data_IF_034611022265
#
_entry.id   IF_034611022265
#
_cell.length_a   1.000
_cell.length_b   1.000
_cell.length_c   1.000
_cell.angle_alpha   90.00
_cell.angle_beta   90.00
_cell.angle_gamma   90.00
#
_symmetry.space_group_name_H-M   'P 1'
#
loop_
_entity.id
_entity.type
_entity.pdbx_description
1 polymer ?
#
# COMPACT_ATOMS: atom_id res chain seq x y z
N UNK A 1 54.94 -33.11 31.85
CA UNK A 1 54.22 -33.61 32.47
C UNK A 1 53.10 -32.51 33.38
N UNK A 2 51.85 -32.53 33.34
CA UNK A 2 50.98 -33.79 32.78
C UNK A 2 49.82 -32.81 32.06
N UNK A 3 49.46 -33.36 31.09
CA UNK A 3 48.17 -34.11 30.01
C UNK A 3 46.57 -33.62 31.40
N UNK A 4 45.65 -33.57 30.42
CA UNK A 4 44.57 -33.22 31.06
C UNK A 4 43.96 -31.95 29.87
N UNK A 5 43.34 -32.55 29.05
CA UNK A 5 42.03 -33.50 28.49
C UNK A 5 40.80 -33.23 28.85
N UNK A 6 40.02 -32.56 28.51
CA UNK A 6 38.68 -32.30 28.28
C UNK A 6 38.11 -32.07 27.26
N UNK A 7 37.53 -33.17 26.67
CA UNK A 7 36.63 -33.43 25.01
C UNK A 7 35.59 -33.14 25.83
N UNK A 8 35.21 -32.15 25.43
CA UNK A 8 33.44 -32.52 25.60
C UNK A 8 32.48 -32.29 24.06
N UNK A 9 32.63 -34.18 23.79
CA UNK A 9 31.97 -34.62 22.81
C UNK A 9 30.37 -35.06 22.75
N UNK A 10 29.67 -33.65 22.24
CA UNK A 10 28.46 -34.33 22.33
C UNK A 10 27.54 -33.19 21.51
N UNK A 11 27.77 -33.41 20.07
CA UNK A 11 27.32 -32.59 18.59
C UNK A 11 25.98 -33.41 18.64
N UNK A 12 24.99 -33.15 19.25
CA UNK A 12 23.92 -34.23 19.23
C UNK A 12 23.25 -33.09 17.50
N UNK A 13 23.35 -33.74 16.28
CA UNK A 13 22.97 -33.15 14.96
C UNK A 13 21.47 -33.42 14.73
N UNK A 14 20.86 -32.77 15.56
CA UNK A 14 19.69 -31.76 15.39
C UNK A 14 19.36 -31.47 14.03
N UNK A 15 18.95 -32.07 13.19
CA UNK A 15 18.09 -30.84 11.79
C UNK A 15 17.20 -29.92 12.11
N UNK A 16 18.15 -28.65 12.67
CA UNK A 16 17.24 -27.41 13.19
C UNK A 16 17.59 -26.57 11.77
N UNK A 17 16.57 -26.72 10.90
CA UNK A 17 16.79 -25.99 9.50
C UNK A 17 16.40 -24.45 10.02
N UNK A 18 17.87 -23.95 9.93
CA UNK A 18 17.87 -22.15 9.61
C UNK A 18 17.03 -21.29 10.92
N UNK A 19 17.34 -21.54 12.38
CA UNK A 19 16.72 -21.10 13.55
C UNK A 19 18.16 -19.73 13.70
N UNK A 20 18.56 -19.03 12.57
CA UNK A 20 18.45 -17.32 13.29
C UNK A 20 18.92 -17.42 14.77
N UNK A 21 19.50 -17.44 15.86
CA UNK A 21 19.55 -17.18 17.08
C UNK A 21 18.89 -15.61 17.15
N UNK A 22 18.09 -15.11 18.38
CA UNK A 22 17.50 -14.69 18.73
C UNK A 22 18.42 -13.13 19.03
N UNK A 23 19.73 -13.17 19.38
CA UNK A 23 20.34 -11.99 19.30
C UNK A 23 21.03 -11.55 18.29
N UNK A 24 21.00 -12.57 16.87
CA UNK A 24 21.50 -11.85 15.76
C UNK A 24 20.63 -11.43 15.15
N UNK A 25 19.25 -11.69 14.90
CA UNK A 25 18.34 -11.32 14.87
C UNK A 25 18.02 -9.85 15.02
N UNK A 26 17.82 -9.48 16.49
CA UNK A 26 17.78 -8.46 16.84
C UNK A 26 18.88 -7.40 16.68
N UNK A 27 20.21 -7.70 16.77
CA UNK A 27 21.07 -6.65 16.60
C UNK A 27 21.03 -6.52 15.01
N UNK A 28 20.59 -7.26 13.69
CA UNK A 28 20.84 -7.14 12.49
C UNK A 28 19.10 -5.80 12.35
N UNK A 29 17.75 -6.51 13.11
CA UNK A 29 17.20 -5.16 13.34
C UNK A 29 17.65 -4.20 13.92
N UNK A 30 18.39 -3.55 14.98
CA UNK A 30 18.53 -2.21 15.67
C UNK A 30 19.51 -2.42 14.16
N UNK A 31 20.47 -2.43 13.76
CA UNK A 31 21.67 -1.98 12.54
C UNK A 31 20.75 -1.40 11.58
N UNK A 32 19.84 -2.37 11.09
CA UNK A 32 18.69 -1.85 9.74
C UNK A 32 17.93 -0.34 10.30
N UNK A 33 17.78 -0.17 11.52
CA UNK A 33 16.65 0.86 12.29
C UNK A 33 17.37 2.15 12.54
N UNK A 34 18.61 2.16 12.76
CA UNK A 34 19.77 2.91 12.90
C UNK A 34 20.28 3.64 11.37
N UNK A 35 20.47 2.74 10.26
CA UNK A 35 20.52 3.12 8.95
C UNK A 35 19.56 3.64 8.28
N UNK A 36 17.96 3.41 8.93
CA UNK A 36 16.87 4.24 8.47
C UNK A 36 16.94 5.48 8.73
N UNK A 37 17.28 5.69 10.21
CA UNK A 37 17.45 6.93 11.35
C UNK A 37 18.58 7.72 10.35
N UNK A 38 19.72 7.24 9.56
CA UNK A 38 20.98 8.09 9.14
C UNK A 38 20.50 8.41 7.91
N UNK A 39 19.67 7.91 6.93
CA UNK A 39 19.06 8.41 5.70
C UNK A 39 17.79 9.21 6.13
N UNK A 40 17.31 9.49 7.19
CA UNK A 40 16.22 10.29 7.47
C UNK A 40 16.86 11.71 7.89
N UNK A 41 18.61 11.35 8.75
CA UNK A 41 19.18 12.94 9.28
C UNK A 41 19.52 13.72 7.40
N UNK A 42 19.28 12.94 6.75
CA UNK A 42 19.97 13.54 5.42
C UNK A 42 18.30 14.13 4.46
N UNK A 43 17.60 13.62 4.74
CA UNK A 43 16.59 13.82 4.13
C UNK A 43 15.67 15.35 4.65
N UNK A 44 15.79 15.30 6.08
CA UNK A 44 15.00 16.19 6.57
C UNK A 44 15.81 17.42 7.06
N UNK A 45 15.19 18.54 6.73
CA UNK A 45 16.11 20.31 6.75
C UNK A 45 15.85 20.11 8.71
N UNK A 46 17.17 20.54 8.92
CA UNK A 46 17.63 21.57 10.32
C UNK A 46 17.03 22.96 10.21
N UNK A 47 15.75 22.34 11.33
CA UNK A 47 14.94 24.11 11.83
C UNK A 47 15.89 24.68 12.36
N UNK A 48 16.56 25.77 11.96
CA UNK A 48 17.34 26.19 12.61
C UNK A 48 16.87 27.25 13.55
N UNK A 49 15.57 27.58 13.87
CA UNK A 49 15.14 27.92 14.70
C UNK A 49 14.72 27.28 16.14
N UNK A 50 15.03 26.37 16.07
CA UNK A 50 15.35 25.23 17.42
C UNK A 50 17.15 24.84 17.29
N UNK A 51 17.56 25.57 16.53
CA UNK A 51 19.08 24.84 17.01
C UNK A 51 19.89 25.66 17.60
N UNK A 52 18.98 27.32 18.25
CA UNK A 52 19.97 27.89 18.72
C UNK A 52 20.98 27.76 19.92
N UNK A 53 20.37 26.69 20.34
CA UNK A 53 20.47 26.05 22.00
C UNK A 53 21.96 24.87 22.36
N UNK A 54 22.16 24.32 20.48
CA UNK A 54 22.83 22.81 20.84
C UNK A 54 24.14 23.01 19.87
N UNK A 55 24.95 22.78 20.49
CA UNK A 55 26.79 22.61 19.70
C UNK A 55 26.78 21.43 18.84
N UNK A 56 25.56 21.19 18.19
CA UNK A 56 26.09 19.87 17.29
C UNK A 56 26.41 20.41 15.84
N UNK A 57 27.82 20.65 15.44
CA UNK A 57 28.20 21.59 14.47
C UNK A 57 27.78 20.91 12.92
N UNK A 58 27.81 21.54 11.87
CA UNK A 58 27.56 21.55 10.56
C UNK A 58 27.76 19.97 10.16
N UNK A 59 27.64 18.83 11.21
CA UNK A 59 27.90 17.57 10.47
C UNK A 59 26.22 17.09 10.90
N UNK A 60 24.99 16.81 9.87
CA UNK A 60 24.12 16.32 10.35
C UNK A 60 23.86 14.80 11.04
N UNK A 61 24.89 13.85 10.74
CA UNK A 61 24.99 12.51 11.45
C UNK A 61 25.33 12.65 12.89
N UNK A 62 25.12 14.05 13.71
CA UNK A 62 25.44 13.83 15.29
C UNK A 62 24.28 14.09 15.64
N UNK A 63 23.40 14.38 14.80
CA UNK A 63 21.98 14.97 15.64
C UNK A 63 21.52 13.78 15.92
N UNK A 64 20.88 14.03 17.10
CA UNK A 64 20.15 13.26 18.50
C UNK A 64 19.01 12.10 17.55
N UNK A 65 19.03 11.18 17.60
CA UNK A 65 17.83 10.27 17.29
C UNK A 65 16.07 10.97 17.59
N UNK A 66 15.77 11.16 18.65
CA UNK A 66 14.77 11.94 18.75
C UNK A 66 14.11 13.53 18.24
N UNK A 67 15.46 14.19 18.31
CA UNK A 67 15.19 15.04 17.04
C UNK A 67 14.79 14.90 15.61
N UNK A 68 15.56 14.34 15.04
CA UNK A 68 15.37 13.68 13.69
C UNK A 68 14.43 13.06 13.72
N UNK A 69 13.41 12.52 14.75
CA UNK A 69 12.19 12.18 14.55
C UNK A 69 11.01 12.97 14.57
N UNK A 70 11.16 14.46 15.57
CA UNK A 70 10.28 15.64 15.89
C UNK A 70 10.07 15.82 14.50
N UNK A 71 11.76 16.47 14.24
CA UNK A 71 11.48 17.13 13.08
C UNK A 71 11.29 16.76 11.93
N UNK A 72 11.43 15.41 11.83
CA UNK A 72 10.53 14.81 10.42
C UNK A 72 8.72 14.57 10.57
N UNK A 73 8.50 14.69 11.90
CA UNK A 73 6.89 14.82 11.77
C UNK A 73 6.57 16.33 11.65
N UNK A 74 7.34 17.03 12.27
CA UNK A 74 7.28 18.88 11.45
C UNK A 74 6.79 18.99 10.24
N UNK A 75 7.86 18.09 9.46
CA UNK A 75 8.55 18.61 8.28
C UNK A 75 7.23 18.14 7.43
N UNK A 76 6.69 16.72 7.97
CA UNK A 76 5.76 15.82 6.93
C UNK A 76 4.33 16.99 7.18
N UNK A 77 4.02 17.76 8.60
CA UNK A 77 2.85 18.25 8.89
C UNK A 77 2.99 19.71 7.87
N UNK A 78 4.06 20.53 7.72
CA UNK A 78 4.24 21.23 7.28
C UNK A 78 4.22 21.10 5.78
N UNK A 79 4.82 19.99 4.95
CA UNK A 79 4.57 19.29 3.69
C UNK A 79 2.75 19.59 3.09
N UNK A 80 1.79 18.74 3.98
CA UNK A 80 0.45 18.38 3.87
C UNK A 80 -0.15 19.82 3.99
N UNK A 81 0.25 20.76 4.69
CA UNK A 81 -0.41 22.05 5.10
C UNK A 81 -0.15 22.79 3.82
N UNK A 82 1.01 22.63 3.48
CA UNK A 82 1.54 23.30 1.89
C UNK A 82 0.81 22.98 0.56
N UNK A 83 0.81 21.99 0.28
CA UNK A 83 -0.37 20.83 -0.70
C UNK A 83 -1.37 21.02 -0.52
N UNK A 84 -2.51 21.28 0.67
CA UNK A 84 -3.35 21.91 0.59
C UNK A 84 -3.83 23.14 0.26
N UNK A 85 -2.93 24.32 0.65
CA UNK A 85 -3.07 25.62 0.72
C UNK A 85 -3.18 25.56 -1.02
N UNK A 86 -1.80 24.81 -1.54
CA UNK A 86 -1.68 24.95 -3.27
C UNK A 86 -2.93 24.30 -3.96
N UNK A 87 -3.24 23.31 -3.31
CA UNK A 87 -4.52 23.04 -3.94
C UNK A 87 -5.58 23.92 -4.18
N UNK A 88 -5.78 24.62 -2.99
CA UNK A 88 -7.08 24.95 -2.22
C UNK A 88 -7.05 26.19 -3.62
N UNK A 89 -5.99 27.02 -3.83
CA UNK A 89 -5.47 28.00 -4.88
C UNK A 89 -5.81 27.78 -5.65
N UNK A 90 -5.22 26.41 -6.41
CA UNK A 90 -5.97 25.73 -8.19
C UNK A 90 -7.40 25.51 -8.16
N UNK A 91 -7.95 25.04 -7.36
CA UNK A 91 -9.39 25.24 -7.48
C UNK A 91 -10.19 26.57 -6.96
N UNK A 92 -9.51 27.53 -6.46
CA UNK A 92 -9.80 29.04 -6.85
C UNK A 92 -9.83 29.16 -8.09
N UNK A 93 -8.50 29.19 -8.73
CA UNK A 93 -8.24 29.90 -10.10
C UNK A 93 -9.65 29.16 -11.02
N UNK A 94 -9.59 27.64 -11.06
CA UNK A 94 -10.25 26.86 -11.81
C UNK A 94 -11.88 27.63 -12.02
N UNK A 95 -12.39 27.95 -11.05
CA UNK A 95 -13.74 28.57 -10.40
C UNK A 95 -13.81 29.86 -10.93
N UNK A 96 -12.62 30.80 -10.99
CA UNK A 96 -13.09 32.35 -11.64
C UNK A 96 -13.07 31.83 -12.72
N UNK A 97 -12.13 31.29 -14.07
CA UNK A 97 -12.38 30.72 -15.25
C UNK A 97 -13.60 29.96 -15.68
N UNK A 98 -14.20 29.31 -14.95
CA UNK A 98 -15.49 28.73 -15.59
C UNK A 98 -16.96 29.88 -15.57
N UNK A 99 -16.73 30.53 -14.66
CA UNK A 99 -18.04 32.12 -14.94
C UNK A 99 -17.35 32.58 -16.17
N UNK A 100 -16.49 33.02 -16.88
CA UNK A 100 -15.81 33.79 -17.53
C UNK A 100 -16.65 33.76 -19.39
N UNK A 101 -16.89 32.71 -19.30
CA UNK A 101 -17.40 32.27 -20.48
C UNK A 101 -18.81 32.16 -20.90
N UNK A 102 -20.04 32.04 -19.92
CA UNK A 102 -21.14 32.45 -20.11
C UNK A 102 -22.18 33.84 -20.80
N UNK A 103 -20.80 34.92 -20.58
CA UNK A 103 -22.02 36.06 -21.39
C UNK A 103 -21.46 36.50 -22.67
N UNK A 104 -21.43 36.09 -23.71
CA UNK A 104 -21.62 36.88 -24.85
C UNK A 104 -22.68 36.78 -26.00
N UNK A 105 -23.74 36.36 -25.43
CA UNK A 105 -25.15 37.26 -26.79
C UNK A 105 -25.99 37.76 -25.97
N UNK A 106 -25.63 39.54 -26.21
CA UNK A 106 -26.80 40.05 -26.15
C UNK A 106 -28.04 41.03 -25.27
N UNK A 107 -27.54 41.69 -24.75
CA UNK A 107 -28.79 42.46 -24.59
C UNK A 107 -28.24 43.97 -24.53
N UNK A 108 -28.47 44.81 -25.48
CA UNK A 108 -28.19 46.48 -25.99
C UNK A 108 -29.56 47.17 -25.02
N UNK A 109 -29.55 47.76 -23.53
CA UNK A 109 -30.32 48.93 -23.59
C UNK A 109 -30.09 49.58 -22.17
N UNK A 110 -29.26 50.20 -22.11
CA UNK A 110 -29.41 51.58 -20.98
C UNK A 110 -29.93 51.30 -19.92
N UNK A 111 -29.24 51.98 -18.66
CA UNK A 111 -29.41 53.13 -17.66
C UNK A 111 -28.71 53.01 -16.77
N UNK A 112 -27.51 54.00 -16.07
CA UNK A 112 -27.53 54.73 -15.05
C UNK A 112 -27.69 54.03 -13.65
N UNK A 113 -27.24 54.10 -13.06
CA UNK A 113 -27.10 55.02 -11.72
C UNK A 113 -26.14 54.51 -10.34
N UNK A 114 -25.52 55.81 -10.02
CA UNK A 114 -24.30 55.82 -9.08
C UNK A 114 -24.64 55.04 -7.44
N UNK A 115 -23.79 54.48 -6.96
CA UNK A 115 -23.36 55.55 -5.24
C UNK A 115 -22.58 54.65 -4.72
N UNK A 116 -21.58 55.20 -4.29
CA UNK A 116 -20.46 55.10 -3.54
C UNK A 116 -21.53 53.98 -2.17
N UNK A 117 -20.76 53.47 -1.32
CA UNK A 117 -20.38 53.39 0.12
C UNK A 117 -19.18 52.15 0.46
N UNK A 118 -18.26 53.06 1.49
CA UNK A 118 -17.41 52.58 2.26
C UNK A 118 -18.16 51.37 3.35
N UNK A 119 -16.75 50.67 4.18
CA UNK A 119 -16.81 50.41 5.25
C UNK A 119 -16.70 49.03 6.01
N UNK A 120 -15.46 48.90 6.77
CA UNK A 120 -15.57 48.25 8.09
C UNK A 120 -15.09 47.07 8.07
N UNK A 121 -13.69 47.06 8.06
CA UNK A 121 -13.35 45.77 9.01
C UNK A 121 -14.18 45.22 10.12
N UNK A 122 -13.37 43.59 9.95
CA UNK A 122 -13.98 42.89 11.08
C UNK A 122 -12.43 42.03 11.35
N UNK A 123 -11.47 42.21 12.33
CA UNK A 123 -11.07 41.67 12.92
C UNK A 123 -11.66 39.69 13.76
N UNK A 124 -11.12 39.19 13.37
CA UNK A 124 -11.61 37.76 14.36
C UNK A 124 -10.89 36.74 14.91
N UNK A 125 -10.27 37.54 15.99
CA UNK A 125 -9.06 35.97 16.44
C UNK A 125 -10.57 34.96 17.46
N UNK A 126 -9.87 33.74 17.29
CA UNK A 126 -10.28 32.77 17.99
C UNK A 126 -9.27 31.75 18.31
N UNK A 127 -8.50 31.67 19.38
CA UNK A 127 -8.82 31.10 20.90
C UNK A 127 -8.47 29.94 20.80
N UNK A 128 -7.13 29.48 21.01
CA UNK A 128 -6.79 27.89 21.88
C UNK A 128 -8.00 27.11 22.48
N UNK A 129 -7.72 26.19 21.46
CA UNK A 129 -8.89 24.52 21.85
C UNK A 129 -7.89 23.47 22.56
N UNK A 130 -7.26 23.50 23.95
CA UNK A 130 -7.16 22.78 25.10
C UNK A 130 -7.02 21.06 24.87
N UNK A 131 -5.84 20.59 24.97
CA UNK A 131 -5.12 18.87 25.25
C UNK A 131 -6.09 18.45 25.99
N UNK A 132 -6.55 17.33 25.91
CA UNK A 132 -7.00 16.49 27.05
C UNK A 132 -5.79 15.45 27.15
N UNK A 133 -5.57 15.75 28.59
CA UNK A 133 -4.82 14.44 28.95
C UNK A 133 -5.11 13.00 29.01
N UNK A 134 -4.26 12.20 28.12
CA UNK A 134 -5.43 10.71 29.19
C UNK A 134 -4.13 10.06 29.72
N UNK A 135 -4.50 10.45 30.77
CA UNK A 135 -3.26 8.81 31.51
C UNK A 135 -3.79 7.17 31.83
N UNK A 136 -3.24 6.37 30.88
CA UNK A 136 -2.57 5.65 31.84
C UNK A 136 -3.60 4.46 32.36
N UNK A 137 -2.99 3.31 32.24
CA UNK A 137 -3.41 2.05 32.35
C UNK A 137 -2.96 0.88 31.17
N UNK A 138 -1.92 0.41 31.87
CA UNK A 138 -1.56 -0.84 32.55
C UNK A 138 -2.86 -1.80 32.89
N UNK A 139 -2.56 -2.92 32.02
CA UNK A 139 -2.62 -4.43 32.37
C UNK A 139 -2.22 -5.21 31.21
N UNK A 140 -1.71 -6.10 31.44
CA UNK A 140 -1.77 -7.59 32.18
C UNK A 140 -2.11 -8.65 31.39
N UNK A 141 -0.87 -9.07 30.79
CA UNK A 141 -1.02 -10.85 31.18
C UNK A 141 -1.93 -11.60 30.37
N UNK A 142 -1.99 -12.27 29.15
CA UNK A 142 -2.29 -13.73 29.00
C UNK A 142 -1.87 -14.53 27.99
N UNK A 143 -0.63 -15.46 28.68
CA UNK A 143 -0.26 -16.48 28.21
C UNK A 143 -1.39 -18.14 27.85
N UNK A 144 -1.29 -18.19 26.37
CA UNK A 144 -2.26 -19.25 26.29
C UNK A 144 -1.16 -20.15 25.19
N UNK A 145 -0.54 -20.52 25.23
CA UNK A 145 0.24 -22.36 24.71
C UNK A 145 -1.36 -23.46 24.22
N UNK A 146 -1.74 -23.26 23.68
CA UNK A 146 -2.59 -24.44 22.95
C UNK A 146 -1.90 -25.35 21.98
N UNK A 147 -1.32 -26.82 22.77
CA UNK A 147 -1.07 -27.47 21.71
C UNK A 147 -2.30 -28.67 21.42
N UNK A 148 -2.19 -28.26 19.85
CA UNK A 148 -3.12 -29.59 19.55
C UNK A 148 -2.47 -31.08 18.41
N UNK A 149 -2.17 -31.82 19.14
CA UNK A 149 -1.69 -33.10 19.01
C UNK A 149 -2.12 -33.56 17.44
N UNK A 150 -1.30 -34.55 16.78
CA UNK A 150 -1.36 -35.36 15.84
C UNK A 150 -1.90 -36.31 15.88
N UNK A 151 -3.24 -36.91 14.95
CA UNK A 151 -3.19 -38.33 14.74
C UNK A 151 -3.51 -37.99 13.38
N UNK A 152 -3.01 -39.04 12.30
CA UNK A 152 -2.66 -40.62 12.35
C UNK A 152 -3.93 -41.04 11.36
N UNK A 153 -3.16 -41.27 10.25
CA UNK A 153 -3.90 -41.89 9.59
C UNK A 153 -3.04 -42.07 8.02
N UNK A 154 -2.43 -42.88 7.26
CA UNK A 154 -3.05 -44.55 6.90
C UNK A 154 -3.81 -44.27 6.00
N UNK A 155 -3.75 -44.77 4.83
CA UNK A 155 -4.32 -45.80 3.97
C UNK A 155 -3.57 -45.29 2.65
N UNK A 156 -2.62 -46.29 1.84
CA UNK A 156 -3.29 -47.40 0.76
C UNK A 156 -3.10 -46.57 -0.42
N UNK A 157 -2.29 -46.28 -1.52
CA UNK A 157 -2.36 -47.80 -2.17
C UNK A 157 -3.57 -48.02 -3.44
N UNK A 158 -3.12 -48.44 -4.47
CA UNK A 158 -4.18 -48.91 -5.66
C UNK A 158 -5.05 -47.82 -6.37
N UNK A 159 -4.30 -47.67 -7.60
CA UNK A 159 -5.07 -48.49 -8.64
C UNK A 159 -4.05 -47.61 -10.09
N UNK A 160 -3.57 -48.84 -10.71
CA UNK A 160 -3.17 -48.26 -11.95
C UNK A 160 -4.31 -48.48 -13.06
N UNK A 161 -4.59 -47.39 -13.90
CA UNK A 161 -5.71 -47.44 -14.76
C UNK A 161 -6.09 -46.45 -15.75
N UNK A 162 -5.82 -47.57 -17.07
CA UNK A 162 -5.87 -47.25 -18.35
C UNK A 162 -5.84 -45.89 -18.45
N UNK A 163 -4.74 -45.63 -19.74
CA UNK A 163 -4.89 -45.03 -20.87
C UNK A 163 -6.06 -44.75 -21.90
N UNK A 164 -6.99 -43.61 -21.74
CA UNK A 164 -8.18 -43.64 -22.54
C UNK A 164 -7.64 -42.16 -23.37
N UNK A 165 -7.03 -42.03 -24.69
CA UNK A 165 -6.43 -41.25 -25.60
C UNK A 165 -8.05 -40.70 -25.61
N UNK A 166 -8.74 -39.59 -24.96
CA UNK A 166 -9.71 -38.76 -25.25
C UNK A 166 -8.61 -37.66 -25.96
N UNK A 167 -9.14 -37.51 -27.27
CA UNK A 167 -8.48 -36.26 -27.77
C UNK A 167 -9.42 -35.10 -27.48
N UNK A 168 -8.95 -34.42 -26.34
CA UNK A 168 -9.21 -33.10 -25.95
C UNK A 168 -9.40 -31.98 -27.23
N UNK A 169 -10.80 -32.20 -28.10
CA UNK A 169 -11.28 -31.16 -28.63
C UNK A 169 -10.77 -29.65 -28.01
N UNK A 170 -10.35 -28.81 -28.63
CA UNK A 170 -9.79 -26.88 -28.09
C UNK A 170 -10.78 -26.52 -27.80
N UNK A 171 -11.97 -27.09 -26.25
CA UNK A 171 -12.08 -25.69 -26.06
C UNK A 171 -11.64 -24.94 -25.21
N UNK A 172 -10.91 -24.10 -26.98
CA UNK A 172 -10.39 -22.89 -26.03
C UNK A 172 -11.65 -21.92 -26.02
N UNK A 173 -12.85 -22.06 -25.40
CA UNK A 173 -13.84 -20.88 -25.35
C UNK A 173 -13.14 -19.73 -24.42
N UNK A 174 -12.96 -19.13 -25.13
CA UNK A 174 -12.54 -17.65 -24.36
C UNK A 174 -12.57 -17.61 -23.16
N UNK A 175 -11.96 -17.44 -21.84
CA UNK A 175 -11.73 -17.09 -20.92
C UNK A 175 -11.96 -15.32 -20.66
N UNK A 176 -13.53 -14.83 -21.43
CA UNK A 176 -13.48 -13.81 -21.72
C UNK A 176 -13.45 -13.20 -20.49
N UNK A 177 -12.91 -12.51 -19.81
CA UNK A 177 -13.07 -11.58 -18.70
C UNK A 177 -13.34 -10.57 -18.70
N UNK A 178 -14.49 -9.83 -18.82
CA UNK A 178 -14.74 -8.66 -18.72
C UNK A 178 -14.58 -7.88 -18.16
N UNK A 179 -13.93 -6.12 -18.18
CA UNK A 179 -13.54 -4.95 -17.18
C UNK A 179 -14.11 -4.18 -17.43
N UNK A 180 -14.33 -3.29 -17.00
CA UNK A 180 -15.09 -2.23 -16.66
C UNK A 180 -14.82 -1.16 -15.48
N UNK A 181 -14.20 0.01 -16.00
CA UNK A 181 -13.59 0.71 -14.73
C UNK A 181 -14.97 1.84 -14.64
N UNK A 182 -15.40 2.55 -13.90
CA UNK A 182 -15.77 3.68 -13.51
C UNK A 182 -15.36 4.48 -12.37
N UNK A 183 -15.60 6.17 -13.03
CA UNK A 183 -15.01 6.90 -12.01
C UNK A 183 -15.95 7.09 -11.04
N UNK A 184 -16.22 7.27 -10.02
CA UNK A 184 -16.92 7.91 -8.83
C UNK A 184 -16.83 9.06 -8.81
N UNK A 185 -17.94 9.90 -8.05
CA UNK A 185 -18.09 11.19 -8.29
C UNK A 185 -17.48 11.65 -7.09
N UNK A 186 -16.52 11.38 -6.92
CA UNK A 186 -15.64 11.88 -6.03
C UNK A 186 -14.58 11.28 -6.11
N UNK A 187 -13.47 12.73 -6.80
CA UNK A 187 -12.01 12.79 -7.55
C UNK A 187 -11.35 11.73 -7.40
N UNK A 188 -11.16 11.17 -6.16
CA UNK A 188 -10.18 10.01 -6.39
C UNK A 188 -10.58 8.80 -6.16
N UNK A 189 -11.54 8.30 -6.50
CA UNK A 189 -11.97 6.84 -6.06
C UNK A 189 -12.80 5.95 -7.77
N UNK A 190 -12.08 4.98 -8.11
CA UNK A 190 -12.39 4.29 -8.83
C UNK A 190 -13.48 2.97 -8.71
N UNK A 191 -14.44 2.30 -9.38
CA UNK A 191 -15.57 1.15 -9.28
C UNK A 191 -14.76 0.56 -10.37
N UNK A 192 -13.88 -0.66 -10.35
CA UNK A 192 -13.37 -1.62 -10.99
C UNK A 192 -14.24 -3.07 -10.92
N UNK A 193 -14.85 -3.12 -11.23
CA UNK A 193 -15.65 -4.44 -11.95
C UNK A 193 -15.83 -5.52 -13.21
N UNK A 194 -14.96 -6.68 -12.89
CA UNK A 194 -14.17 -7.65 -13.09
C UNK A 194 -15.71 -8.75 -13.47
N UNK A 195 -15.85 -8.97 -14.41
CA UNK A 195 -17.17 -10.60 -14.80
C UNK A 195 -16.18 -11.60 -15.53
N UNK A 196 -16.33 -12.33 -15.61
CA UNK A 196 -15.90 -13.64 -16.33
C UNK A 196 -16.37 -15.28 -15.69
N UNK A 197 -15.59 -15.94 -16.17
CA UNK A 197 -15.79 -17.27 -15.30
C UNK A 197 -14.26 -17.39 -14.24
N UNK A 198 -15.03 -18.14 -13.14
CA UNK A 198 -14.02 -18.09 -12.02
C UNK A 198 -12.18 -19.35 -12.33
N UNK A 199 -11.48 -18.77 -11.95
CA UNK A 199 -10.56 -19.98 -12.07
C UNK A 199 -9.03 -19.47 -10.70
N UNK A 200 -8.57 -20.59 -10.59
CA UNK A 200 -7.78 -20.81 -9.74
C UNK A 200 -6.87 -19.67 -9.81
N UNK A 201 -7.14 -18.53 -8.51
CA UNK A 201 -5.93 -17.47 -8.63
C UNK A 201 -6.43 -16.25 -9.31
N UNK A 202 -8.07 -16.34 -9.98
CA UNK A 202 -8.48 -15.44 -10.21
C UNK A 202 -8.29 -13.76 -8.97
N UNK A 203 -8.60 -14.42 -8.36
CA UNK A 203 -9.09 -12.98 -6.74
C UNK A 203 -7.52 -12.58 -6.84
N UNK A 204 -6.25 -13.61 -6.75
CA UNK A 204 -5.18 -13.00 -6.61
C UNK A 204 -4.51 -12.05 -7.24
N UNK A 205 -4.99 -12.47 -8.51
CA UNK A 205 -4.65 -11.98 -9.84
C UNK A 205 -4.86 -10.54 -10.16
N UNK A 206 -5.99 -10.41 -9.45
CA UNK A 206 -6.94 -9.23 -9.80
C UNK A 206 -6.27 -8.11 -8.95
N UNK A 207 -6.26 -8.60 -7.62
CA UNK A 207 -5.36 -7.82 -5.95
C UNK A 207 -3.97 -7.72 -6.32
N UNK A 208 -3.14 -8.58 -7.26
CA UNK A 208 -1.92 -8.25 -7.60
C UNK A 208 -1.82 -7.18 -8.50
N UNK A 209 -2.56 -7.02 -9.52
CA UNK A 209 -2.36 -6.48 -10.75
C UNK A 209 -3.61 -5.11 -9.98
N UNK A 210 -4.02 -4.96 -9.44
CA UNK A 210 -4.38 -3.40 -8.83
C UNK A 210 -3.70 -2.95 -7.63
N UNK A 211 -2.50 -3.86 -6.74
CA UNK A 211 -1.67 -2.93 -6.30
C UNK A 211 -0.25 -2.91 -6.63
N UNK A 212 0.22 -3.72 -8.04
CA UNK A 212 1.13 -3.05 -8.39
C UNK A 212 1.16 -1.80 -9.12
N UNK A 213 -0.29 -1.20 -9.51
CA UNK A 213 -0.68 -0.09 -9.99
C UNK A 213 -0.61 1.29 -9.34
N UNK A 214 -0.40 0.76 -7.89
CA UNK A 214 -0.31 2.17 -6.78
C UNK A 214 -1.64 2.30 -6.33
N UNK A 215 -3.00 1.27 -6.32
CA UNK A 215 -4.56 1.93 -6.17
C UNK A 215 -4.23 1.29 -4.90
N UNK A 216 -4.67 1.48 -3.91
CA UNK A 216 -5.55 0.77 -2.71
C UNK A 216 -6.97 -0.08 -2.83
N UNK A 217 -6.89 -0.90 -2.72
CA UNK A 217 -8.38 -1.52 -2.66
C UNK A 217 -9.12 -0.91 -1.17
N UNK A 218 -10.42 -0.48 -1.07
CA UNK A 218 -10.83 0.08 0.06
C UNK A 218 -12.49 -0.31 0.71
N UNK A 219 -13.35 -1.03 -0.41
CA UNK A 219 -13.96 -1.99 -0.86
C UNK A 219 -14.01 -3.01 -1.68
N UNK A 220 -14.27 -4.43 -1.22
CA UNK A 220 -14.57 -5.30 -2.21
C UNK A 220 -15.94 -5.85 -2.25
N UNK A 221 -16.41 -6.58 -2.93
CA UNK A 221 -17.97 -7.43 -3.23
C UNK A 221 -17.65 -8.73 -4.09
N UNK A 222 -17.23 -9.36 -3.62
CA UNK A 222 -17.11 -10.37 -4.42
C UNK A 222 -18.31 -11.57 -4.39
N UNK A 223 -18.60 -11.48 -5.91
CA UNK A 223 -20.21 -12.30 -5.96
C UNK A 223 -19.41 -13.46 -7.20
N UNK A 224 -19.79 -15.08 -6.90
CA UNK A 224 -19.87 -16.21 -7.61
C UNK A 224 -20.98 -16.73 -7.50
N UNK A 225 -21.34 -16.95 -8.84
CA UNK A 225 -22.90 -17.53 -9.03
C UNK A 225 -22.34 -19.27 -9.15
N UNK A 226 -23.99 -19.44 -9.06
CA UNK A 226 -24.24 -20.54 -9.10
C UNK A 226 -23.42 -21.84 -10.31
N UNK A 227 -23.13 -20.63 -11.48
CA UNK A 227 -22.73 -21.27 -12.63
C UNK A 227 -21.18 -21.10 -12.97
N UNK A 228 -20.40 -20.32 -11.96
CA UNK A 228 -19.12 -20.34 -11.72
C UNK A 228 -19.01 -18.88 -12.09
N UNK A 229 -19.77 -18.46 -12.62
CA UNK A 229 -19.36 -16.96 -13.24
C UNK A 229 -19.04 -16.49 -11.96
N UNK A 230 -18.00 -15.18 -12.01
CA UNK A 230 -17.86 -14.46 -10.62
C UNK A 230 -18.52 -13.20 -11.19
N UNK A 231 -18.75 -12.11 -10.55
CA UNK A 231 -18.58 -10.82 -10.70
C UNK A 231 -18.70 -9.95 -9.44
N UNK A 232 -17.00 -9.81 -9.47
CA UNK A 232 -16.32 -9.03 -8.57
C UNK A 232 -15.94 -7.18 -8.88
N UNK A 233 -16.11 -6.64 -7.52
CA UNK A 233 -16.69 -4.85 -7.77
C UNK A 233 -15.66 -4.62 -6.68
N UNK A 234 -14.61 -3.91 -6.83
CA UNK A 234 -13.36 -3.19 -6.43
C UNK A 234 -13.84 -2.07 -6.48
N UNK A 235 -14.02 -1.26 -4.75
CA UNK A 235 -13.61 0.50 -4.38
C UNK A 235 -12.26 0.61 -4.69
N UNK A 236 -11.28 1.32 -5.20
CA UNK A 236 -9.97 1.62 -5.34
C UNK A 236 -9.67 3.23 -5.27
N UNK A 237 -8.76 3.43 -4.14
CA UNK A 237 -8.76 4.40 -3.97
C UNK A 237 -7.23 5.17 -5.02
N UNK A 238 -7.42 6.51 -5.96
CA UNK A 238 -6.47 6.55 -6.56
C UNK A 238 -5.35 7.70 -6.03
N UNK A 239 -5.46 8.06 -4.78
CA UNK A 239 -4.79 9.16 -3.92
C UNK A 239 -3.40 8.88 -4.39
N UNK A 240 -2.94 7.46 -4.80
CA UNK A 240 -1.41 7.72 -5.08
C UNK A 240 -1.07 7.28 -6.50
N UNK A 241 -2.29 7.40 -7.84
CA UNK A 241 -2.30 6.46 -8.84
C UNK A 241 -2.68 7.55 -9.92
N UNK A 242 -1.44 7.78 -10.80
CA UNK A 242 -1.72 8.81 -11.93
C UNK A 242 -2.27 8.77 -13.33
N UNK A 243 -2.56 7.25 -13.36
CA UNK A 243 -3.62 6.47 -14.40
C UNK A 243 -4.90 6.39 -14.38
N UNK A 244 -5.36 6.59 -15.83
CA UNK A 244 -6.97 7.27 -16.22
C UNK A 244 -7.73 5.80 -16.04
N UNK A 245 -8.57 6.30 -16.01
CA UNK A 245 -9.60 4.83 -16.00
C UNK A 245 -9.18 3.63 -16.95
N UNK A 246 -9.17 4.08 -18.50
CA UNK A 246 -8.88 3.06 -19.04
C UNK A 246 -7.33 2.68 -19.58
N UNK A 247 -6.77 3.53 -18.91
CA UNK A 247 -4.90 3.07 -18.55
C UNK A 247 -5.11 1.74 -17.29
N UNK A 248 -6.03 2.17 -16.55
CA UNK A 248 -5.94 0.99 -15.55
C UNK A 248 -6.66 -0.16 -15.74
N UNK A 249 -7.73 -0.37 -16.57
CA UNK A 249 -8.69 -1.19 -17.78
C UNK A 249 -7.61 -1.72 -18.46
N UNK A 250 -6.79 -0.64 -19.28
CA UNK A 250 -5.89 -2.01 -20.23
C UNK A 250 -4.85 -2.55 -19.59
N UNK A 251 -4.44 -1.86 -18.28
CA UNK A 251 -3.04 -2.42 -17.62
C UNK A 251 -3.37 -3.87 -16.87
N UNK A 252 -4.98 -3.64 -16.19
CA UNK A 252 -5.27 -5.16 -15.30
C UNK A 252 -5.71 -6.02 -16.02
N UNK A 253 -6.19 -5.74 -17.81
CA UNK A 253 -6.56 -6.48 -18.92
C UNK A 253 -5.41 -7.63 -19.50
N UNK A 254 -4.35 -6.65 -19.39
CA UNK A 254 -2.77 -7.22 -19.36
C UNK A 254 -2.14 -8.34 -19.00
N UNK A 255 -2.60 -7.71 -17.30
CA UNK A 255 -2.18 -8.63 -16.50
C UNK A 255 -2.94 -9.96 -16.39
N UNK A 256 -4.19 -10.39 -16.24
CA UNK A 256 -4.46 -11.47 -16.51
C UNK A 256 -4.77 -11.83 -17.37
N UNK A 257 -4.64 -11.13 -18.73
CA UNK A 257 -4.04 -12.38 -19.91
C UNK A 257 -3.01 -12.99 -19.75
N UNK A 258 -1.82 -12.78 -19.26
CA UNK A 258 -0.28 -13.02 -19.11
C UNK A 258 -0.50 -14.23 -17.80
N UNK A 259 -1.46 -14.62 -16.99
CA UNK A 259 -1.67 -14.87 -15.96
C UNK A 259 -2.54 -15.97 -16.27
N UNK A 260 -2.98 -16.15 -17.34
CA UNK A 260 -3.93 -17.00 -18.16
C UNK A 260 -3.06 -17.39 -19.19
N UNK A 261 -2.14 -17.25 -19.38
CA UNK A 261 -0.71 -18.08 -20.24
C UNK A 261 0.11 -18.74 -19.63
N UNK A 262 -0.06 -18.75 -18.25
CA UNK A 262 0.67 -19.85 -17.22
C UNK A 262 2.10 -19.42 -17.11
N UNK A 263 2.72 -19.60 -15.89
CA UNK A 263 3.86 -19.69 -15.61
C UNK A 263 4.33 -20.98 -16.69
N UNK A 264 4.83 -20.58 -17.72
CA UNK A 264 5.84 -21.59 -18.91
C UNK A 264 6.32 -22.40 -18.03
N UNK A 265 6.33 -23.28 -17.92
CA UNK A 265 7.02 -24.52 -17.32
C UNK A 265 8.68 -24.67 -17.78
N UNK A 266 9.35 -23.02 -16.98
CA UNK A 266 11.00 -23.12 -17.01
C UNK A 266 10.91 -24.15 -15.61
N UNK A 267 10.99 -25.13 -15.94
CA UNK A 267 11.35 -26.77 -15.19
C UNK A 267 12.66 -26.23 -15.35
N UNK A 268 13.24 -25.52 -14.37
CA UNK A 268 14.67 -25.51 -13.83
C UNK A 268 15.23 -26.56 -13.53
N UNK A 269 15.82 -26.86 -15.01
CA UNK A 269 16.58 -28.40 -15.05
C UNK A 269 17.91 -27.86 -13.60
N UNK A 270 17.56 -28.99 -12.91
CA UNK A 270 18.46 -29.04 -11.65
C UNK A 270 19.78 -29.21 -12.35
N UNK A 271 20.86 -28.71 -12.67
CA UNK A 271 21.86 -28.97 -13.70
C UNK A 271 22.76 -29.56 -12.02
N UNK A 272 22.81 -30.69 -11.70
CA UNK A 272 23.10 -31.74 -11.10
C UNK A 272 24.97 -31.55 -11.46
N UNK A 273 25.52 -30.71 -10.61
CA UNK A 273 27.06 -30.54 -10.65
C UNK A 273 27.50 -31.88 -9.82
N UNK A 274 28.02 -32.55 -10.42
CA UNK A 274 28.89 -33.59 -10.42
C UNK A 274 30.22 -33.77 -9.46
#
# INVERSE_FOLDING_TARGET
>A
RGSGGSSNAGSTTNNKTGQVSHSVAEKQRRDRINTLIDELRELVPIDFETAEIQPYGDDPSKRPKHVVLSDTIKFVRNTRARQLAEQKEKDRVMAVDAEAVGEDRGNCAAASVKKETEGLDSTSQCSNGELPSRKGLDTGAARATAARKRVGSMNSDSSQGSDTHTLDTNDSENTNIEISVGALQEDCKFSVNVNGKDRNGLLHDITRGLKSMGLEIKTAVIKTEATGVVSDTFEVDRSYCKLTPDEVKLQLTEVLHEAQAGPGLDKRKRTDVT
#
